data_IF_097375267453
#
_entry.id   IF_097375267453
#
_cell.length_a   1.000
_cell.length_b   1.000
_cell.length_c   1.000
_cell.angle_alpha   90.00
_cell.angle_beta   90.00
_cell.angle_gamma   90.00
#
_symmetry.space_group_name_H-M   'P 1'
#
loop_
_entity.id
_entity.type
_entity.pdbx_description
1 polymer ?
#
# COMPACT_ATOMS: atom_id res chain seq x y z
N UNK A 1 -31.33 -17.91 -36.71
CA UNK A 1 -30.85 -16.82 -36.36
C UNK A 1 -31.40 -16.16 -35.46
N UNK A 2 -30.99 -15.97 -34.21
CA UNK A 2 -31.68 -15.51 -33.16
C UNK A 2 -30.29 -15.08 -32.16
N UNK A 3 -30.57 -13.84 -31.83
CA UNK A 3 -29.50 -13.23 -30.91
C UNK A 3 -28.85 -13.76 -29.92
N UNK A 4 -27.52 -14.17 -29.51
CA UNK A 4 -26.48 -13.96 -28.84
C UNK A 4 -26.39 -12.54 -27.47
N UNK A 5 -27.36 -12.48 -26.73
CA UNK A 5 -27.25 -11.03 -25.84
C UNK A 5 -25.54 -10.71 -26.02
N UNK A 6 -25.46 -9.70 -26.44
CA UNK A 6 -24.23 -8.79 -25.75
C UNK A 6 -24.16 -8.66 -24.79
N UNK A 7 -22.61 -8.72 -24.81
CA UNK A 7 -21.85 -9.20 -23.54
C UNK A 7 -21.66 -7.45 -22.84
N UNK A 8 -22.20 -7.12 -21.55
CA UNK A 8 -22.54 -6.15 -21.09
C UNK A 8 -21.11 -5.71 -20.97
N UNK A 9 -20.20 -5.16 -21.48
CA UNK A 9 -18.76 -4.29 -20.77
C UNK A 9 -19.16 -3.90 -19.65
N UNK A 10 -18.48 -4.52 -18.62
CA UNK A 10 -18.71 -3.88 -17.17
C UNK A 10 -16.93 -3.24 -16.83
N UNK A 11 -17.18 -1.68 -16.41
CA UNK A 11 -15.94 -0.93 -16.17
C UNK A 11 -15.74 -0.65 -14.86
N UNK A 12 -14.58 -0.86 -14.08
CA UNK A 12 -14.24 0.05 -13.07
C UNK A 12 -14.07 1.69 -12.82
N UNK A 13 -14.41 2.26 -12.39
CA UNK A 13 -14.45 4.09 -12.53
C UNK A 13 -14.26 4.38 -11.04
N UNK A 14 -13.57 5.42 -10.91
CA UNK A 14 -13.40 6.15 -9.81
C UNK A 14 -14.35 6.78 -9.45
N UNK A 15 -15.30 6.69 -8.04
CA UNK A 15 -16.39 7.12 -7.67
C UNK A 15 -16.54 8.82 -8.23
N UNK A 16 -15.38 9.71 -7.64
CA UNK A 16 -14.99 11.08 -8.25
C UNK A 16 -15.70 11.35 -9.54
N UNK A 17 -15.53 10.35 -10.55
CA UNK A 17 -15.28 10.72 -11.85
C UNK A 17 -16.81 10.09 -12.53
N UNK A 18 -17.99 10.24 -11.50
CA UNK A 18 -19.29 9.56 -11.91
C UNK A 18 -20.17 10.84 -12.29
N UNK A 19 -20.59 10.68 -13.20
CA UNK A 19 -21.44 11.46 -14.29
C UNK A 19 -22.93 11.10 -14.18
N UNK A 20 -23.88 11.71 -14.38
CA UNK A 20 -25.65 11.77 -14.76
C UNK A 20 -25.48 11.35 -16.02
N UNK A 21 -26.27 9.79 -15.80
CA UNK A 21 -25.97 8.71 -17.09
C UNK A 21 -25.20 7.91 -17.38
N UNK A 22 -24.48 7.60 -16.19
CA UNK A 22 -23.40 6.69 -15.74
C UNK A 22 -24.36 5.49 -15.55
N UNK A 23 -24.54 4.12 -15.45
CA UNK A 23 -25.06 2.92 -15.25
C UNK A 23 -23.94 2.11 -14.03
N UNK A 24 -24.47 2.45 -12.97
CA UNK A 24 -23.91 1.69 -11.94
C UNK A 24 -24.87 0.12 -11.51
N UNK A 25 -23.56 -0.87 -11.21
CA UNK A 25 -23.93 -1.78 -10.52
C UNK A 25 -24.49 -1.85 -8.98
N UNK A 26 -25.60 -1.99 -8.22
CA UNK A 26 -26.25 -1.56 -7.25
C UNK A 26 -25.02 -2.98 -5.86
N UNK A 27 -24.72 -2.64 -4.32
CA UNK A 27 -23.92 -3.20 -4.03
C UNK A 27 -24.51 -4.26 -3.59
N UNK A 28 -25.73 -4.76 -3.85
CA UNK A 28 -26.01 -6.28 -4.32
C UNK A 28 -25.79 -7.20 -5.18
N UNK A 29 -24.46 -6.68 -6.22
CA UNK A 29 -24.13 -6.92 -7.16
C UNK A 29 -24.81 -7.48 -8.76
N UNK A 30 -26.08 -7.41 -8.56
CA UNK A 30 -26.94 -8.01 -9.05
C UNK A 30 -27.54 -6.96 -10.14
N UNK A 31 -28.23 -6.23 -9.26
CA UNK A 31 -29.04 -4.85 -9.92
C UNK A 31 -28.25 -3.72 -10.41
N UNK A 32 -29.10 -3.00 -11.41
CA UNK A 32 -28.43 -1.80 -11.89
C UNK A 32 -29.36 -0.41 -12.12
N UNK A 33 -28.91 0.84 -11.41
CA UNK A 33 -29.35 1.91 -11.74
C UNK A 33 -28.67 3.11 -12.61
N UNK A 34 -29.09 3.89 -13.36
CA UNK A 34 -29.01 5.03 -13.90
C UNK A 34 -28.76 6.31 -12.88
N UNK A 35 -27.65 7.14 -12.96
CA UNK A 35 -27.04 7.93 -12.01
C UNK A 35 -27.97 8.98 -12.72
N UNK A 36 -29.32 10.00 -12.05
CA UNK A 36 -30.01 11.09 -12.24
C UNK A 36 -28.80 12.26 -11.94
N UNK A 37 -28.43 12.58 -10.73
CA UNK A 37 -27.74 13.67 -10.51
C UNK A 37 -26.61 13.17 -9.13
N UNK A 38 -25.61 13.71 -8.88
CA UNK A 38 -23.92 13.30 -8.50
C UNK A 38 -24.11 14.51 -7.81
N UNK A 39 -23.93 15.07 -6.29
CA UNK A 39 -23.32 15.80 -5.66
C UNK A 39 -21.97 15.46 -4.82
N UNK A 40 -21.26 16.22 -4.28
CA UNK A 40 -20.03 15.88 -3.66
C UNK A 40 -20.00 16.80 -2.75
N UNK A 41 -19.97 16.08 -1.29
CA UNK A 41 -20.03 16.61 0.09
C UNK A 41 -18.65 16.04 0.43
N UNK A 42 -17.88 17.63 0.61
CA UNK A 42 -16.74 17.57 1.68
C UNK A 42 -16.80 17.43 2.96
N UNK A 43 -15.69 17.08 3.25
CA UNK A 43 -15.21 17.15 5.11
C UNK A 43 -15.17 18.27 5.67
N UNK A 44 -14.88 18.03 6.92
CA UNK A 44 -14.46 19.44 7.86
C UNK A 44 -13.35 19.74 7.31
N UNK A 45 -12.41 19.65 6.74
CA UNK A 45 -11.16 20.26 6.21
C UNK A 45 -11.66 20.54 4.49
N UNK A 46 -12.71 20.69 3.83
CA UNK A 46 -13.28 21.28 2.84
C UNK A 46 -12.63 20.33 1.87
N UNK A 47 -12.13 19.08 1.99
CA UNK A 47 -11.53 17.88 0.71
C UNK A 47 -12.99 17.11 0.66
N UNK A 48 -12.91 16.19 -0.62
CA UNK A 48 -14.21 15.76 -1.36
C UNK A 48 -14.23 14.16 -0.44
N UNK A 49 -15.03 13.96 0.25
CA UNK A 49 -15.48 12.82 1.12
C UNK A 49 -16.51 11.74 0.89
N UNK A 50 -17.58 12.66 0.59
CA UNK A 50 -18.73 11.33 -0.49
C UNK A 50 -19.14 12.10 -1.23
N UNK A 51 -19.11 10.68 -2.29
CA UNK A 51 -20.03 10.84 -3.61
C UNK A 51 -21.22 10.62 -3.34
N UNK A 52 -22.58 11.54 -3.34
CA UNK A 52 -24.20 11.16 -3.40
C UNK A 52 -24.81 11.17 -4.93
N UNK A 53 -24.70 9.64 -5.24
CA UNK A 53 -25.44 9.62 -6.87
C UNK A 53 -26.98 9.41 -6.09
N UNK A 54 -28.20 10.08 -6.70
CA UNK A 54 -29.39 9.68 -6.79
C UNK A 54 -29.66 8.99 -8.05
N UNK A 55 -30.12 7.91 -7.90
CA UNK A 55 -30.84 7.03 -8.76
C UNK A 55 -32.21 7.01 -9.46
N UNK A 56 -32.42 6.55 -10.54
CA UNK A 56 -33.43 6.65 -11.29
C UNK A 56 -34.97 6.20 -10.62
N UNK A 57 -34.29 5.01 -9.58
CA UNK A 57 -35.27 4.46 -8.83
C UNK A 57 -35.44 5.02 -7.32
N UNK A 58 -35.40 6.51 -7.39
CA UNK A 58 -35.23 7.46 -5.84
C UNK A 58 -34.91 6.61 -5.35
N UNK A 59 -33.77 5.95 -5.05
CA UNK A 59 -32.71 5.92 -3.65
C UNK A 59 -31.63 6.80 -3.85
N UNK A 60 -31.01 7.15 -3.14
CA UNK A 60 -29.67 7.71 -3.02
C UNK A 60 -28.48 6.68 -2.73
N UNK A 61 -27.26 7.06 -3.37
CA UNK A 61 -26.23 5.66 -2.92
C UNK A 61 -25.19 7.35 -2.86
N UNK A 62 -24.44 6.31 -0.87
CA UNK A 62 -23.02 7.11 -0.55
C UNK A 62 -22.18 6.31 -0.97
N UNK A 63 -21.22 6.74 -1.39
CA UNK A 63 -19.70 6.41 -1.99
C UNK A 63 -18.73 7.08 -1.57
N UNK A 64 -18.10 6.50 -1.07
CA UNK A 64 -16.67 7.07 -0.71
C UNK A 64 -15.53 8.09 -2.00
N UNK A 65 -15.21 8.98 -1.69
CA UNK A 65 -14.36 9.21 -2.64
C UNK A 65 -12.77 8.65 -2.59
N UNK A 66 -12.46 7.65 -3.49
CA UNK A 66 -11.37 7.04 -3.69
C UNK A 66 -11.83 6.04 -3.93
N UNK A 67 -13.15 5.30 -4.20
CA UNK A 67 -13.64 4.28 -4.02
C UNK A 67 -13.73 4.11 -6.09
N UNK A 68 -13.66 2.69 -5.88
CA UNK A 68 -13.89 2.04 -7.39
C UNK A 68 -15.01 1.65 -7.39
N UNK A 69 -16.44 2.04 -8.50
CA UNK A 69 -17.28 1.34 -8.47
C UNK A 69 -17.50 0.77 -10.25
N UNK A 70 -18.22 -0.30 -10.16
CA UNK A 70 -18.33 -0.72 -11.47
C UNK A 70 -19.34 0.06 -12.26
N UNK A 71 -19.72 0.26 -13.48
CA UNK A 71 -19.88 1.43 -14.40
C UNK A 71 -20.45 0.20 -15.67
N UNK A 72 -21.85 0.14 -15.63
CA UNK A 72 -22.05 -0.49 -17.25
C UNK A 72 -21.81 0.45 -18.44
N UNK A 73 -20.40 0.00 -19.28
CA UNK A 73 -20.90 0.52 -20.69
C UNK A 73 -21.85 0.44 -21.79
N UNK A 74 -22.04 1.75 -21.94
CA UNK A 74 -23.60 1.54 -23.06
C UNK A 74 -22.81 1.19 -24.37
N UNK A 75 -22.94 0.69 -25.74
CA UNK A 75 -22.03 0.22 -26.77
C UNK A 75 -22.81 1.86 -27.98
N UNK A 76 -22.36 3.19 -28.21
CA UNK A 76 -22.11 4.19 -28.30
C UNK A 76 -22.29 3.62 -30.00
N UNK A 77 -23.66 2.95 -30.21
CA UNK A 77 -23.80 2.77 -32.37
C UNK A 77 -23.35 4.48 -32.50
N UNK A 78 -22.66 4.51 -33.59
CA UNK A 78 -21.79 5.50 -34.20
C UNK A 78 -22.95 5.78 -35.27
N UNK A 79 -23.65 6.69 -35.80
CA UNK A 79 -23.91 7.49 -36.93
C UNK A 79 -23.51 8.71 -37.38
N UNK A 80 -22.37 8.54 -38.10
CA UNK A 80 -22.26 8.43 -39.80
C UNK A 80 -22.86 9.78 -40.11
N UNK A 81 -22.13 10.83 -41.10
CA UNK A 81 -20.81 11.04 -42.06
C UNK A 81 -20.68 12.18 -42.40
N UNK A 82 -19.53 12.85 -42.33
CA UNK A 82 -18.47 13.53 -43.82
C UNK A 82 -18.94 14.67 -43.91
N UNK A 83 -18.11 16.12 -44.72
CA UNK A 83 -16.71 16.13 -44.52
C UNK A 83 -16.41 17.29 -45.36
N UNK A 84 -15.20 18.15 -45.41
CA UNK A 84 -14.47 18.69 -46.18
C UNK A 84 -15.08 20.30 -45.98
N UNK A 85 -14.37 21.29 -46.30
CA UNK A 85 -12.54 21.73 -46.91
C UNK A 85 -12.23 23.16 -46.47
N UNK A 86 -10.85 23.53 -46.92
CA UNK A 86 -10.22 24.16 -46.67
C UNK A 86 -10.86 25.47 -47.26
N UNK A 87 -9.92 27.09 -47.06
CA UNK A 87 -10.61 28.04 -47.61
C UNK A 87 -10.38 29.37 -46.72
N UNK A 88 -9.16 29.85 -46.74
CA UNK A 88 -8.75 31.91 -45.87
C UNK A 88 -9.78 32.69 -46.78
N UNK A 89 -9.81 33.99 -46.47
CA UNK A 89 -9.66 34.94 -45.70
C UNK A 89 -10.78 35.64 -45.33
N UNK A 90 -10.45 36.34 -44.44
CA UNK A 90 -10.88 37.98 -43.74
C UNK A 90 -11.64 38.68 -45.00
N UNK A 91 -12.13 39.99 -44.37
CA UNK A 91 -12.13 40.96 -44.07
C UNK A 91 -12.75 41.80 -42.98
N UNK A 92 -11.55 42.85 -42.96
CA UNK A 92 -11.65 44.06 -42.04
C UNK A 92 -13.10 45.23 -42.36
N UNK A 93 -12.79 45.82 -41.24
CA UNK A 93 -13.12 47.51 -41.06
C UNK A 93 -14.75 47.71 -40.64
N UNK A 94 -14.81 48.78 -39.24
CA UNK A 94 -15.29 50.00 -39.19
C UNK A 94 -16.94 49.83 -38.23
N UNK A 95 -17.08 50.62 -38.00
CA UNK A 95 -16.47 51.80 -37.35
C UNK A 95 -17.67 52.60 -36.90
N UNK A 96 -17.21 53.88 -35.91
CA UNK A 96 -17.75 54.97 -34.95
C UNK A 96 -18.28 54.42 -33.82
N UNK A 97 -17.80 55.54 -32.61
CA UNK A 97 -17.44 56.66 -32.34
C UNK A 97 -17.70 57.30 -31.26
N UNK A 98 -16.38 57.77 -30.34
CA UNK A 98 -16.33 59.15 -29.79
C UNK A 98 -17.37 59.91 -29.03
N UNK A 99 -17.29 60.26 -27.90
CA UNK A 99 -15.95 61.30 -27.52
C UNK A 99 -16.66 62.14 -26.38
N UNK A 100 -15.96 62.53 -25.34
CA UNK A 100 -15.02 63.54 -24.78
C UNK A 100 -13.99 63.48 -23.79
N UNK A 101 -12.86 63.41 -24.57
CA UNK A 101 -12.09 64.84 -24.11
C UNK A 101 -11.66 65.89 -23.32
N UNK A 102 -10.46 65.06 -22.18
CA UNK A 102 -8.75 65.83 -22.72
C UNK A 102 -9.04 67.40 -21.10
N UNK A 103 -8.34 67.35 -20.75
CA UNK A 103 -6.73 67.64 -20.53
C UNK A 103 -5.98 67.91 -19.35
N UNK A 104 -4.72 67.97 -19.08
CA UNK A 104 -3.53 67.33 -19.02
C UNK A 104 -2.83 67.67 -17.63
N UNK A 105 -2.07 66.86 -17.57
CA UNK A 105 -0.53 66.60 -17.00
C UNK A 105 -0.23 66.82 -15.68
N UNK A 106 0.06 65.87 -14.95
CA UNK A 106 1.66 65.67 -13.88
C UNK A 106 1.89 63.97 -13.61
N UNK A 107 3.22 63.90 -13.84
CA UNK A 107 4.13 62.72 -13.47
C UNK A 107 4.20 63.30 -12.17
N UNK A 108 4.17 61.89 -10.99
CA UNK A 108 5.70 61.63 -10.20
C UNK A 108 5.56 60.26 -10.04
N UNK A 109 7.12 59.87 -10.23
CA UNK A 109 7.60 59.34 -9.12
C UNK A 109 7.75 57.87 -9.02
N UNK A 110 8.86 56.99 -8.67
CA UNK A 110 8.20 55.62 -8.33
C UNK A 110 8.47 54.95 -6.90
N UNK A 111 7.84 54.18 -6.12
CA UNK A 111 7.34 53.19 -4.83
C UNK A 111 8.94 53.00 -4.73
N UNK A 112 9.06 53.09 -2.91
CA UNK A 112 10.22 53.33 -2.27
C UNK A 112 10.47 51.29 -1.47
N UNK A 113 11.36 51.00 -2.14
CA UNK A 113 11.78 49.45 -1.63
C UNK A 113 12.41 49.19 0.03
N UNK A 114 11.71 47.97 0.35
CA UNK A 114 11.38 47.44 1.54
C UNK A 114 12.93 46.94 1.71
N UNK A 115 13.42 46.64 2.68
CA UNK A 115 14.78 46.14 3.07
C UNK A 115 15.19 44.41 2.82
N UNK A 116 15.86 43.91 2.14
CA UNK A 116 16.33 42.27 2.49
C UNK A 116 17.08 42.09 3.38
N UNK A 117 16.18 40.47 4.44
CA UNK A 117 17.07 39.93 5.02
C UNK A 117 17.79 38.72 4.10
N UNK A 118 19.06 38.92 4.37
CA UNK A 118 20.04 38.32 3.31
C UNK A 118 20.21 37.22 4.88
N UNK A 119 19.49 35.62 4.12
CA UNK A 119 19.81 34.42 4.99
C UNK A 119 21.23 33.79 3.84
N UNK A 120 22.30 33.48 5.03
CA UNK A 120 23.33 32.84 4.38
C UNK A 120 23.17 31.27 3.59
N UNK A 121 23.63 30.57 2.68
CA UNK A 121 23.67 29.59 2.66
C UNK A 121 23.97 28.35 2.92
N UNK A 122 22.81 27.43 3.18
CA UNK A 122 23.04 26.33 4.13
C UNK A 122 24.04 25.32 3.15
N UNK A 123 25.27 24.91 3.58
CA UNK A 123 25.93 24.00 2.76
C UNK A 123 24.98 22.73 2.04
N UNK A 124 25.01 23.02 1.03
CA UNK A 124 24.25 21.48 0.42
C UNK A 124 25.24 19.91 1.40
N UNK A 125 23.81 19.87 2.36
CA UNK A 125 23.99 18.30 2.85
C UNK A 125 23.71 17.29 1.41
N UNK A 126 24.78 16.66 1.37
CA UNK A 126 24.23 15.49 0.61
C UNK A 126 23.63 14.72 1.06
N UNK A 127 22.48 14.01 0.09
CA UNK A 127 20.84 13.74 0.58
C UNK A 127 21.41 12.80 1.21
N UNK A 128 20.66 12.21 2.35
CA UNK A 128 20.99 11.05 3.40
C UNK A 128 20.29 9.73 2.88
N UNK A 129 21.24 9.05 2.17
CA UNK A 129 20.75 8.14 1.45
C UNK A 129 20.32 7.01 2.66
N UNK A 130 18.69 7.32 2.98
CA UNK A 130 17.94 6.86 3.38
C UNK A 130 17.60 5.36 2.95
N UNK A 131 18.59 4.37 2.78
CA UNK A 131 18.73 2.97 2.41
C UNK A 131 19.50 2.38 3.27
N UNK A 132 19.93 0.97 3.44
CA UNK A 132 20.65 -0.01 3.76
C UNK A 132 22.53 0.54 3.08
N UNK A 133 22.89 0.71 3.70
CA UNK A 133 24.55 0.43 3.62
C UNK A 133 24.44 -0.70 2.93
N UNK A 134 26.09 -0.80 2.38
CA UNK A 134 26.65 -1.77 1.44
C UNK A 134 27.26 -3.05 2.54
N UNK A 135 27.35 -2.41 3.41
CA UNK A 135 27.87 -2.82 4.44
C UNK A 135 27.01 -3.94 5.14
N UNK A 136 25.65 -2.88 5.49
CA UNK A 136 24.73 -3.55 5.96
C UNK A 136 24.58 -4.71 5.16
N UNK A 137 23.90 -4.89 4.34
CA UNK A 137 23.76 -5.68 3.26
C UNK A 137 24.73 -6.84 3.19
N UNK A 138 26.06 -7.02 3.18
CA UNK A 138 27.18 -7.80 3.36
C UNK A 138 26.63 -8.63 4.31
N UNK A 139 26.14 -8.06 5.35
CA UNK A 139 25.51 -9.21 6.42
C UNK A 139 24.41 -10.03 5.97
N UNK A 140 24.01 -9.82 5.04
CA UNK A 140 22.90 -10.70 4.83
C UNK A 140 23.64 -11.60 3.85
N UNK A 141 23.36 -12.89 4.00
CA UNK A 141 23.77 -14.39 2.93
C UNK A 141 23.47 -14.01 1.85
N UNK A 142 23.90 -13.90 0.51
CA UNK A 142 23.53 -14.33 -0.81
C UNK A 142 23.30 -15.46 -1.21
N UNK A 143 21.92 -15.13 -1.98
CA UNK A 143 21.14 -16.97 -2.19
C UNK A 143 22.34 -17.86 -2.61
N UNK A 144 21.28 -18.69 -2.38
CA UNK A 144 22.52 -20.31 -3.17
C UNK A 144 22.29 -20.40 -4.36
N UNK A 145 22.23 -19.82 -5.26
CA UNK A 145 21.61 -19.92 -6.32
C UNK A 145 21.45 -18.83 -6.89
N UNK A 146 19.95 -18.92 -7.72
CA UNK A 146 18.85 -18.80 -7.94
C UNK A 146 17.87 -18.31 -7.42
N UNK A 147 16.66 -17.45 -6.87
CA UNK A 147 15.99 -17.44 -6.20
C UNK A 147 14.77 -18.96 -6.07
N UNK A 148 14.66 -19.43 -7.60
CA UNK A 148 13.94 -20.42 -7.90
C UNK A 148 14.23 -21.49 -7.05
N UNK A 149 15.67 -21.89 -7.33
CA UNK A 149 16.88 -23.04 -7.05
C UNK A 149 16.40 -23.04 -5.62
N UNK A 150 16.81 -22.09 -4.51
CA UNK A 150 16.23 -21.50 -3.18
C UNK A 150 14.97 -22.29 -2.29
N UNK A 151 13.39 -22.10 -3.43
CA UNK A 151 12.55 -22.75 -3.28
C UNK A 151 12.41 -24.09 -3.58
N UNK A 152 13.19 -24.45 -4.57
CA UNK A 152 13.07 -25.67 -4.72
C UNK A 152 14.02 -26.22 -3.46
N UNK A 153 14.46 -26.11 -3.21
CA UNK A 153 15.64 -26.68 -2.07
C UNK A 153 14.73 -26.70 -0.51
N UNK A 154 13.80 -25.76 -0.52
CA UNK A 154 13.21 -25.97 0.72
C UNK A 154 11.84 -26.90 0.56
N UNK A 155 11.59 -27.12 -0.98
CA UNK A 155 10.18 -28.05 -1.21
C UNK A 155 10.99 -29.98 -1.47
N UNK A 156 12.25 -29.82 -1.49
CA UNK A 156 12.79 -30.99 -1.56
C UNK A 156 13.39 -31.50 -0.18
N UNK A 157 13.64 -30.67 0.88
CA UNK A 157 13.38 -30.46 2.03
C UNK A 157 12.62 -31.15 2.98
N UNK A 158 11.35 -30.57 2.52
CA UNK A 158 9.86 -30.95 2.98
C UNK A 158 9.33 -31.40 2.09
N UNK A 159 9.49 -32.74 1.80
CA UNK A 159 8.65 -33.79 0.20
C UNK A 159 7.32 -33.69 0.53
N UNK A 160 7.00 -34.08 2.03
CA UNK A 160 5.53 -34.37 2.66
C UNK A 160 4.67 -33.13 2.99
N UNK A 161 5.18 -31.95 3.34
CA UNK A 161 4.36 -30.38 3.75
C UNK A 161 3.86 -29.77 2.34
N UNK A 162 2.67 -30.42 2.10
CA UNK A 162 1.60 -30.13 1.37
C UNK A 162 1.59 -28.10 1.24
N UNK A 163 1.73 -27.55 2.64
CA UNK A 163 1.53 -26.20 2.21
C UNK A 163 3.00 -25.60 1.42
N UNK A 164 3.84 -26.01 1.57
CA UNK A 164 5.67 -26.28 1.15
C UNK A 164 5.11 -26.22 -0.50
N UNK A 165 4.79 -27.48 -1.00
CA UNK A 165 4.77 -28.12 -2.01
C UNK A 165 3.88 -27.03 -3.11
N UNK A 166 2.49 -26.53 -2.16
CA UNK A 166 1.67 -25.66 -3.18
C UNK A 166 2.66 -24.24 -3.16
N UNK A 167 2.87 -24.00 -2.58
CA UNK A 167 3.92 -22.43 -2.26
C UNK A 167 5.08 -22.86 -3.51
N UNK A 168 5.57 -23.66 -3.49
CA UNK A 168 6.95 -23.47 -4.11
C UNK A 168 6.44 -23.84 -5.91
N UNK A 169 5.58 -24.36 -5.73
CA UNK A 169 4.46 -24.91 -7.23
C UNK A 169 4.44 -23.80 -8.25
N UNK A 170 4.06 -22.42 -7.02
CA UNK A 170 3.50 -21.09 -7.71
C UNK A 170 4.76 -20.33 -7.99
N UNK A 171 5.60 -20.47 -6.84
CA UNK A 171 7.27 -19.96 -7.41
C UNK A 171 8.03 -20.56 -8.21
N UNK A 172 7.93 -21.21 -8.52
CA UNK A 172 8.98 -22.35 -9.55
C UNK A 172 8.84 -21.73 -11.10
N UNK A 173 7.26 -21.82 -11.14
CA UNK A 173 6.97 -20.43 -12.51
C UNK A 173 7.69 -19.38 -12.71
N UNK A 174 8.70 -18.93 -11.87
CA UNK A 174 9.70 -17.73 -11.83
C UNK A 174 9.83 -16.75 -10.65
N UNK A 175 10.20 -16.22 -10.25
CA UNK A 175 9.88 -15.43 -8.82
C UNK A 175 9.98 -13.66 -9.68
N UNK A 176 9.03 -13.38 -9.58
CA UNK A 176 9.14 -11.85 -9.49
C UNK A 176 8.80 -10.79 -8.61
N UNK A 177 9.59 -10.01 -8.03
CA UNK A 177 9.98 -9.17 -7.23
C UNK A 177 9.17 -7.60 -7.60
N UNK A 178 8.37 -7.73 -8.40
CA UNK A 178 7.71 -6.49 -8.54
C UNK A 178 6.22 -6.66 -8.41
N UNK A 179 5.90 -8.39 -8.38
CA UNK A 179 4.53 -8.50 -7.86
C UNK A 179 4.35 -8.99 -6.24
N UNK A 180 3.40 -8.52 -5.97
CA UNK A 180 2.91 -8.31 -4.69
C UNK A 180 2.63 -9.75 -4.63
N UNK A 181 2.01 -10.41 -4.99
CA UNK A 181 1.51 -11.94 -4.88
C UNK A 181 2.73 -12.56 -4.70
N UNK A 182 3.58 -12.68 -5.68
CA UNK A 182 4.72 -13.22 -5.26
C UNK A 182 5.66 -13.04 -4.23
N UNK A 183 5.63 -11.46 -3.89
CA UNK A 183 6.29 -11.49 -2.32
C UNK A 183 5.56 -11.88 -1.05
N UNK A 184 4.32 -12.00 -1.59
CA UNK A 184 3.39 -12.42 -0.13
C UNK A 184 3.44 -14.33 -0.10
N UNK A 185 3.66 -14.54 -1.41
CA UNK A 185 3.91 -16.05 -1.78
C UNK A 185 5.16 -16.93 -0.86
N UNK A 186 6.40 -15.60 -1.10
CA UNK A 186 7.66 -15.80 -0.38
C UNK A 186 7.66 -15.93 1.09
N UNK A 187 7.08 -14.57 1.49
CA UNK A 187 6.89 -14.65 2.24
C UNK A 187 6.15 -15.40 3.52
N UNK A 188 4.93 -15.90 3.11
CA UNK A 188 4.38 -17.25 3.42
C UNK A 188 4.91 -18.61 3.61
N UNK A 189 5.94 -18.86 2.76
CA UNK A 189 6.83 -19.65 2.43
C UNK A 189 7.42 -19.72 3.42
N UNK A 190 8.32 -18.38 4.00
CA UNK A 190 9.25 -18.66 4.76
C UNK A 190 8.58 -18.72 6.19
N UNK A 191 7.13 -18.62 6.29
CA UNK A 191 6.53 -18.23 7.99
C UNK A 191 6.53 -19.81 8.30
N UNK A 192 5.81 -20.30 6.63
CA UNK A 192 4.98 -21.97 6.93
C UNK A 192 6.30 -22.66 7.29
N UNK A 193 7.59 -22.76 6.89
CA UNK A 193 8.93 -23.03 6.99
C UNK A 193 9.06 -23.50 8.61
N UNK A 194 9.65 -21.68 8.72
CA UNK A 194 9.73 -21.80 10.61
C UNK A 194 8.62 -21.95 11.63
N UNK A 195 7.04 -21.49 11.50
CA UNK A 195 6.27 -22.06 12.26
C UNK A 195 5.77 -23.49 12.35
N UNK A 196 5.02 -23.58 10.82
CA UNK A 196 4.71 -25.24 10.72
C UNK A 196 5.78 -26.09 11.42
N UNK A 197 6.87 -26.28 9.79
CA UNK A 197 7.91 -26.92 9.62
C UNK A 197 8.99 -27.11 11.02
N UNK A 198 9.12 -25.49 11.62
CA UNK A 198 10.26 -25.46 12.70
C UNK A 198 11.80 -25.41 11.99
N UNK A 199 11.62 -25.10 10.50
CA UNK A 199 13.00 -25.22 9.74
C UNK A 199 13.34 -23.62 9.57
N UNK A 200 14.51 -23.12 10.82
CA UNK A 200 14.93 -21.79 10.85
C UNK A 200 15.54 -21.38 9.78
N UNK A 201 16.58 -22.41 8.96
CA UNK A 201 17.69 -22.05 8.57
C UNK A 201 16.96 -22.21 6.68
N UNK A 202 15.94 -22.77 6.60
CA UNK A 202 15.26 -22.85 4.94
C UNK A 202 14.05 -21.81 5.06
N UNK A 203 14.02 -21.14 6.17
CA UNK A 203 12.45 -19.63 6.62
C UNK A 203 13.95 -19.20 6.60
N UNK A 204 14.81 -18.58 7.01
CA UNK A 204 15.56 -17.90 6.47
C UNK A 204 16.69 -17.94 5.37
N UNK A 205 16.78 -18.58 4.72
CA UNK A 205 16.82 -18.57 3.03
C UNK A 205 16.25 -17.95 1.98
N UNK A 206 14.65 -18.25 2.16
CA UNK A 206 13.28 -18.07 1.70
C UNK A 206 13.54 -16.39 2.17
N UNK A 207 13.64 -16.24 3.54
CA UNK A 207 13.48 -14.72 3.84
C UNK A 207 13.92 -13.93 2.94
N UNK A 208 15.39 -13.84 3.09
CA UNK A 208 16.53 -13.24 2.66
C UNK A 208 16.60 -12.84 0.84
N UNK A 209 15.34 -13.40 0.53
CA UNK A 209 14.98 -13.20 -1.02
C UNK A 209 14.41 -11.75 -1.07
N UNK A 210 13.57 -12.15 0.03
CA UNK A 210 12.68 -10.65 0.28
C UNK A 210 13.72 -9.72 0.84
N UNK A 211 14.17 -9.93 1.65
CA UNK A 211 15.04 -8.83 3.16
C UNK A 211 16.08 -8.11 2.24
N UNK A 212 16.67 -8.27 1.17
CA UNK A 212 17.54 -7.65 0.07
C UNK A 212 17.04 -6.64 -0.20
N UNK A 213 15.50 -6.44 -0.37
CA UNK A 213 14.55 -5.38 -1.54
C UNK A 213 14.13 -4.13 -0.79
N UNK A 214 15.09 -3.21 -1.86
CA UNK A 214 14.72 -1.81 -0.98
C UNK A 214 12.78 -1.67 -0.84
N UNK A 215 12.82 -0.60 0.13
CA UNK A 215 11.01 0.17 0.11
C UNK A 215 10.89 0.81 -1.12
N UNK A 216 9.81 0.88 -2.12
CA UNK A 216 9.77 0.92 -3.49
C UNK A 216 8.44 2.33 -3.31
N UNK A 217 8.15 2.42 -1.96
CA UNK A 217 7.28 3.42 -1.98
C UNK A 217 5.19 2.98 -1.88
N UNK A 218 5.60 1.35 -2.22
CA UNK A 218 4.41 0.46 -2.27
C UNK A 218 4.03 0.20 -0.71
N UNK A 219 3.23 0.64 -0.09
CA UNK A 219 3.23 -0.23 1.40
C UNK A 219 2.63 -1.98 1.49
N UNK A 220 1.67 -2.01 0.08
CA UNK A 220 0.92 -2.46 0.06
C UNK A 220 2.46 -3.94 -0.42
N UNK A 221 3.05 -3.83 -1.35
CA UNK A 221 4.48 -4.37 -1.71
C UNK A 221 5.22 -4.54 -0.59
N UNK A 222 5.75 -3.63 0.08
CA UNK A 222 6.47 -3.50 1.51
C UNK A 222 5.89 -4.00 2.64
N UNK A 223 4.75 -4.63 3.08
CA UNK A 223 4.22 -5.45 3.83
C UNK A 223 4.52 -7.16 3.81
N UNK A 224 4.94 -7.60 2.71
CA UNK A 224 5.61 -9.20 2.60
C UNK A 224 7.04 -9.21 3.12
N UNK A 225 7.90 -8.01 2.41
CA UNK A 225 8.74 -7.36 2.84
C UNK A 225 9.12 -7.40 4.53
N UNK A 226 8.52 -6.87 4.94
CA UNK A 226 8.25 -6.26 6.31
C UNK A 226 7.94 -7.32 7.05
N UNK A 227 7.06 -8.16 6.90
CA UNK A 227 7.03 -9.46 7.52
C UNK A 227 7.81 -10.78 7.92
N UNK A 228 8.54 -10.94 6.46
CA UNK A 228 9.75 -11.07 6.74
C UNK A 228 11.07 -10.73 7.29
N UNK A 229 11.37 -9.30 7.00
CA UNK A 229 11.94 -8.84 7.99
C UNK A 229 12.16 -8.88 9.23
N UNK A 230 10.95 -9.09 9.92
CA UNK A 230 10.45 -9.03 11.77
C UNK A 230 10.26 -10.91 11.81
N UNK A 231 10.03 -11.69 11.03
CA UNK A 231 10.70 -13.25 11.15
C UNK A 231 11.76 -13.18 11.06
N UNK A 232 13.04 -13.25 10.04
CA UNK A 232 14.11 -12.89 10.40
C UNK A 232 14.93 -12.33 11.06
N UNK A 233 14.60 -10.77 11.54
CA UNK A 233 15.54 -10.19 13.05
C UNK A 233 14.92 -11.02 14.12
N UNK A 234 13.68 -11.91 14.75
CA UNK A 234 13.15 -12.87 15.26
C UNK A 234 14.25 -14.10 15.42
N UNK A 235 14.23 -15.02 14.55
CA UNK A 235 15.49 -15.73 14.02
C UNK A 235 16.68 -15.99 14.59
N UNK A 236 17.28 -14.69 13.69
CA UNK A 236 18.80 -14.40 14.47
C UNK A 236 19.16 -14.00 15.74
N UNK A 237 18.11 -13.54 15.74
CA UNK A 237 18.41 -13.18 17.65
C UNK A 237 17.98 -14.20 18.35
N UNK A 238 17.48 -15.56 17.92
CA UNK A 238 17.54 -16.73 18.56
C UNK A 238 18.74 -17.66 18.51
N UNK A 239 18.95 -17.24 17.38
CA UNK A 239 20.54 -18.26 16.86
C UNK A 239 21.48 -17.19 17.26
N UNK A 240 21.39 -16.07 17.83
CA UNK A 240 22.65 -15.60 18.35
C UNK A 240 23.01 -14.79 17.44
N UNK A 241 23.00 -14.45 16.14
CA UNK A 241 23.38 -13.44 15.01
C UNK A 241 23.08 -12.55 15.42
N UNK A 242 22.87 -11.28 16.73
CA UNK A 242 23.19 -10.32 16.82
C UNK A 242 23.09 -9.17 15.82
N UNK A 243 23.97 -9.09 14.96
CA UNK A 243 24.31 -7.96 14.32
C UNK A 243 23.63 -8.14 12.78
N UNK A 244 23.40 -9.48 12.09
CA UNK A 244 22.57 -9.35 11.57
C UNK A 244 20.74 -9.16 11.50
N UNK A 245 20.23 -9.61 12.63
CA UNK A 245 19.20 -8.70 13.25
C UNK A 245 19.20 -7.22 13.34
N UNK A 246 20.06 -7.15 14.01
CA UNK A 246 20.00 -5.29 13.88
C UNK A 246 20.16 -4.86 12.23
N UNK A 247 20.71 -5.42 11.49
CA UNK A 247 20.75 -4.99 9.99
C UNK A 247 19.24 -5.25 9.64
N UNK A 248 18.86 -6.59 9.66
CA UNK A 248 16.76 -6.43 9.30
C UNK A 248 15.97 -5.90 10.58
N UNK A 249 16.34 -4.98 11.44
CA UNK A 249 15.65 -4.21 12.10
C UNK A 249 15.67 -2.68 11.76
N UNK A 250 17.23 -2.84 11.41
CA UNK A 250 17.60 -1.03 10.78
C UNK A 250 16.39 -1.06 9.12
N UNK A 251 16.70 -2.36 8.54
CA UNK A 251 15.82 -2.24 6.56
C UNK A 251 14.34 -2.09 7.09
N UNK A 252 13.82 -2.67 8.43
CA UNK A 252 12.15 -3.16 8.53
C UNK A 252 11.96 -1.39 9.04
N UNK A 253 12.78 -0.25 9.28
CA UNK A 253 12.45 0.74 9.28
C UNK A 253 12.60 1.88 8.43
N UNK A 254 13.67 1.50 7.51
CA UNK A 254 13.37 2.28 6.45
C UNK A 254 12.45 3.06 5.79
N UNK A 255 11.01 2.75 5.70
CA UNK A 255 10.05 3.74 5.01
C UNK A 255 9.92 5.01 6.48
N UNK A 256 10.17 4.64 7.44
CA UNK A 256 10.23 6.07 8.57
C UNK A 256 11.40 6.82 8.45
N UNK A 257 12.60 6.39 7.97
CA UNK A 257 13.32 7.51 7.45
C UNK A 257 13.79 7.96 6.33
N UNK A 258 12.32 8.10 5.48
CA UNK A 258 12.62 8.76 4.11
C UNK A 258 11.78 10.28 4.80
N UNK A 259 11.23 10.66 5.25
CA UNK A 259 10.69 12.26 5.80
C UNK A 259 11.77 13.14 6.16
N UNK A 260 12.12 13.34 5.50
CA UNK A 260 13.53 14.20 5.68
C UNK A 260 13.85 15.89 6.36
N UNK A 261 12.21 16.47 6.28
CA UNK A 261 11.56 17.28 7.54
C UNK A 261 11.37 17.09 8.77
N UNK A 262 12.99 17.52 9.67
CA UNK A 262 12.57 17.42 11.13
C UNK A 262 11.20 16.99 11.98
N UNK A 263 10.09 18.18 12.00
CA UNK A 263 9.10 18.22 12.63
C UNK A 263 8.26 17.13 12.03
N UNK A 264 7.98 16.87 10.67
CA UNK A 264 7.13 15.57 10.23
C UNK A 264 7.56 14.59 10.05
N UNK A 265 9.03 14.43 10.47
CA UNK A 265 9.74 13.11 11.04
C UNK A 265 9.17 12.37 12.60
N UNK A 266 9.23 13.70 13.76
CA UNK A 266 8.97 13.59 14.81
C UNK A 266 7.38 13.45 14.83
N UNK A 267 6.86 14.15 14.29
CA UNK A 267 5.02 14.11 14.24
C UNK A 267 4.63 12.23 13.79
N UNK A 268 5.36 11.67 12.83
CA UNK A 268 5.22 10.31 12.11
C UNK A 268 5.75 9.41 12.97
N UNK A 269 6.90 10.10 13.78
CA UNK A 269 7.72 8.52 15.08
C UNK A 269 6.82 8.70 16.10
N UNK A 270 5.77 9.69 16.73
CA UNK A 270 5.22 9.56 17.60
C UNK A 270 3.82 9.32 17.21
N UNK A 271 2.85 9.17 16.35
CA UNK A 271 1.98 8.43 15.56
C UNK A 271 2.36 7.16 15.50
N UNK A 272 3.15 6.51 14.72
CA UNK A 272 3.89 5.10 15.44
C UNK A 272 3.97 4.58 16.35
N UNK A 273 4.55 5.35 17.46
CA UNK A 273 4.90 5.01 18.99
C UNK A 273 3.33 4.35 19.59
N UNK A 274 2.43 5.86 19.08
CA UNK A 274 1.12 5.14 19.48
C UNK A 274 0.48 4.12 18.81
N UNK A 275 0.86 3.86 18.00
CA UNK A 275 0.19 2.52 17.32
C UNK A 275 0.79 1.11 17.50
N UNK A 276 2.25 1.40 18.01
CA UNK A 276 3.00 0.33 18.82
C UNK A 276 2.66 -0.16 20.20
N UNK A 277 1.90 1.41 20.76
CA UNK A 277 1.86 0.89 22.69
C UNK A 277 0.39 -0.18 22.42
N UNK A 278 -0.58 0.33 21.59
CA UNK A 278 -1.69 -0.09 21.37
C UNK A 278 -2.08 -1.33 20.06
N UNK A 279 -1.63 -2.27 19.83
CA UNK A 279 -0.93 -3.40 18.51
C UNK A 279 -2.81 -3.96 18.64
N UNK A 280 -2.81 -4.42 18.10
CA UNK A 280 -4.15 -5.06 17.83
C UNK A 280 -3.23 -6.73 17.87
N UNK A 281 -3.92 -7.61 18.99
CA UNK A 281 -3.42 -8.81 19.44
C UNK A 281 -4.94 -9.97 19.42
N UNK A 282 -5.81 -9.45 18.36
CA UNK A 282 -7.05 -10.37 18.58
C UNK A 282 -7.50 -11.35 19.59
N UNK A 283 -7.38 -10.74 20.90
CA UNK A 283 -8.08 -11.09 22.13
C UNK A 283 -9.72 -12.03 21.88
N UNK A 284 -10.15 -10.79 21.24
CA UNK A 284 -11.46 -10.81 20.92
C UNK A 284 -11.92 -12.24 20.10
N UNK A 285 -11.32 -12.27 18.89
CA UNK A 285 -11.49 -13.30 17.91
C UNK A 285 -10.89 -14.46 18.70
N UNK A 286 -9.56 -14.81 19.05
CA UNK A 286 -9.19 -15.97 19.60
C UNK A 286 -10.13 -16.51 20.89
N UNK A 287 -10.92 -15.66 22.05
CA UNK A 287 -11.49 -15.81 22.72
C UNK A 287 -12.47 -16.72 22.31
N UNK A 288 -13.62 -16.05 20.92
CA UNK A 288 -14.63 -16.19 19.82
C UNK A 288 -14.23 -17.74 20.03
N UNK A 289 -13.39 -17.86 19.44
CA UNK A 289 -12.75 -18.91 18.31
C UNK A 289 -12.73 -20.17 19.46
N UNK A 290 -12.19 -20.32 20.86
CA UNK A 290 -11.91 -20.97 21.54
C UNK A 290 -13.48 -21.32 22.15
N UNK A 291 -14.51 -20.00 22.40
CA UNK A 291 -15.78 -20.13 22.93
C UNK A 291 -16.83 -21.12 21.77
N UNK A 292 -15.90 -21.38 20.93
CA UNK A 292 -17.16 -21.70 19.56
C UNK A 292 -16.55 -23.21 19.04
N UNK A 293 -15.26 -23.51 20.00
CA UNK A 293 -14.50 -25.08 19.60
C UNK A 293 -13.99 -25.07 17.95
N UNK A 294 -13.49 -23.58 17.39
CA UNK A 294 -13.32 -23.93 16.42
C UNK A 294 -11.69 -23.88 16.45
N UNK A 295 -10.82 -24.30 16.34
CA UNK A 295 -9.64 -24.72 16.55
C UNK A 295 -8.70 -24.01 15.37
N UNK A 296 -9.39 -24.21 13.87
CA UNK A 296 -9.01 -23.54 12.71
C UNK A 296 -8.92 -22.11 12.72
N UNK A 297 -9.82 -21.64 12.88
CA UNK A 297 -9.85 -20.21 13.12
C UNK A 297 -9.22 -19.41 14.45
N UNK A 298 -8.71 -20.49 15.47
CA UNK A 298 -8.29 -19.89 16.43
C UNK A 298 -7.17 -19.88 15.91
N UNK A 299 -6.37 -20.97 15.51
CA UNK A 299 -4.87 -21.14 14.98
C UNK A 299 -4.80 -19.68 13.93
N UNK A 300 -5.66 -19.37 12.77
CA UNK A 300 -5.42 -18.44 11.95
C UNK A 300 -5.37 -16.84 12.86
N UNK A 301 -6.38 -16.80 13.75
CA UNK A 301 -6.42 -15.50 14.41
C UNK A 301 -4.07 -15.14 15.33
N UNK A 302 -4.06 -16.34 16.18
CA UNK A 302 -3.02 -16.69 16.52
C UNK A 302 -2.07 -16.38 15.81
N UNK A 303 -2.20 -16.85 14.82
CA UNK A 303 -1.06 -16.67 13.40
C UNK A 303 -0.94 -14.84 13.04
N UNK A 304 -1.50 -14.09 12.87
CA UNK A 304 -2.00 -12.60 13.12
C UNK A 304 -1.21 -12.47 14.26
N UNK A 305 -1.84 -12.74 15.42
CA UNK A 305 -1.30 -12.36 16.52
C UNK A 305 0.43 -12.42 16.59
N UNK A 306 0.81 -14.16 16.19
CA UNK A 306 2.39 -13.49 16.09
C UNK A 306 3.01 -12.68 15.17
N UNK A 307 2.48 -12.56 14.02
CA UNK A 307 2.75 -11.57 13.07
C UNK A 307 3.06 -10.28 13.75
N UNK A 308 1.82 -9.79 14.53
CA UNK A 308 1.98 -8.14 15.53
C UNK A 308 3.00 -8.66 16.30
N UNK A 309 3.33 -9.64 16.77
CA UNK A 309 4.26 -9.50 17.89
C UNK A 309 5.90 -9.36 17.59
N UNK A 310 5.99 -10.28 16.28
CA UNK A 310 7.21 -10.10 16.12
C UNK A 310 7.12 -9.01 14.88
N UNK A 311 6.28 -8.08 14.81
CA UNK A 311 6.26 -6.73 14.04
C UNK A 311 6.93 -5.81 14.94
N UNK A 312 6.20 -5.83 16.42
CA UNK A 312 6.45 -5.13 17.46
C UNK A 312 7.75 -5.27 17.60
N UNK A 313 8.31 -6.38 17.59
CA UNK A 313 9.78 -6.70 18.74
C UNK A 313 10.46 -5.87 17.45
N UNK A 314 10.29 -6.26 15.86
CA UNK A 314 11.44 -5.59 15.36
C UNK A 314 11.22 -3.82 14.81
N UNK A 315 10.17 -3.47 15.26
CA UNK A 315 10.55 -2.47 15.22
C UNK A 315 10.57 -1.46 16.81
N UNK A 316 11.51 -2.10 17.57
CA UNK A 316 12.24 -1.75 18.64
C UNK A 316 10.85 -1.55 20.12
N UNK A 317 9.87 -2.56 19.50
CA UNK A 317 8.79 -2.83 20.84
C UNK A 317 8.12 -1.83 21.38
N UNK A 318 7.16 -2.24 22.31
CA UNK A 318 5.87 -1.49 22.74
C UNK A 318 6.99 -0.52 23.79
N UNK A 319 6.14 0.45 24.25
CA UNK A 319 6.27 1.26 25.67
C UNK A 319 5.18 0.64 27.00
N UNK A 320 4.25 -0.34 26.42
CA UNK A 320 3.52 -0.50 26.87
C UNK A 320 3.86 -2.40 27.56
N UNK A 321 4.64 -3.15 26.88
CA UNK A 321 4.93 -4.22 26.65
C UNK A 321 6.92 -4.17 26.42
N UNK A 322 7.08 -4.72 27.78
CA UNK A 322 8.59 -4.84 27.96
C UNK A 322 9.21 -5.74 27.03
N UNK A 323 10.36 -5.13 26.71
CA UNK A 323 11.43 -6.81 25.81
C UNK A 323 11.28 -8.35 26.16
N UNK A 324 10.89 -8.51 27.48
CA UNK A 324 11.10 -9.75 27.79
C UNK A 324 9.76 -10.46 27.69
N UNK A 325 8.66 -9.42 28.24
CA UNK A 325 7.14 -9.87 28.00
C UNK A 325 7.14 -10.20 26.74
N UNK A 326 7.45 -9.58 25.84
CA UNK A 326 7.38 -9.24 24.41
C UNK A 326 7.71 -10.58 23.99
N UNK A 327 8.56 -10.78 23.81
CA UNK A 327 9.48 -12.60 23.51
C UNK A 327 8.99 -13.88 24.35
N UNK A 328 8.26 -13.54 25.44
CA UNK A 328 7.79 -14.80 26.47
C UNK A 328 6.47 -14.83 25.12
N UNK A 329 5.45 -13.95 24.55
CA UNK A 329 4.47 -13.89 24.29
C UNK A 329 4.79 -14.16 23.27
N UNK A 330 5.84 -13.95 22.32
CA UNK A 330 5.57 -14.87 20.72
C UNK A 330 6.34 -16.31 21.14
N UNK A 331 6.70 -16.84 21.97
CA UNK A 331 7.61 -17.86 22.62
C UNK A 331 6.21 -18.75 22.72
N UNK A 332 4.89 -18.50 23.35
CA UNK A 332 3.80 -19.04 24.24
C UNK A 332 3.11 -18.63 22.27
N UNK A 333 2.76 -17.98 21.97
CA UNK A 333 2.12 -17.94 20.51
C UNK A 333 2.31 -19.11 19.36
N UNK A 334 3.83 -18.96 19.51
CA UNK A 334 4.17 -19.96 18.67
C UNK A 334 4.56 -21.39 18.95
N UNK A 335 4.66 -21.70 20.18
CA UNK A 335 4.25 -23.03 20.79
C UNK A 335 2.73 -23.63 20.77
N UNK A 336 1.52 -22.56 21.15
CA UNK A 336 -0.12 -22.65 20.84
C UNK A 336 0.11 -22.78 19.45
N UNK A 337 0.46 -21.86 17.91
CA UNK A 337 0.46 -22.60 16.61
C UNK A 337 0.84 -23.90 16.35
N UNK A 338 1.91 -24.47 16.56
CA UNK A 338 2.64 -25.91 16.31
C UNK A 338 2.13 -27.22 16.93
N UNK A 339 1.60 -26.82 18.51
CA UNK A 339 0.20 -27.93 18.73
C UNK A 339 -0.81 -28.55 18.16
#
# INVERSE_FOLDING_TARGET
MTETPAARHHLEQQAGSLTTGNHIVLPDGERTAEIHQVELERDDFGAPALVLASLSGGGTLRIAVGTTVTVLEEESHALTQLPQAAGLPAPAAGDAGQAQAKRPGEEPAPAASAPAVVVPPLPPVPPAVSGPSEEDLALIPAPQGTPEAVVEAAAETHPDAQGVLLLADRLAKGVNFKSGSCLKDLSDLAHELFITLKDADGALAVADLLNVLPFDGNPGRWASVEASLALSSYICRQDGQAERAEVYEKLIRTPENQETDPFKARMAAKVRQRSLNEPNLYDKEIFRSIDNSNHDAEREWRLLRLESLLFLRAHGGSETIGTGELERRISNELEAVRG
#
